data_IF_578117469209
#
_entry.id   IF_578117469209
#
_cell.length_a   1.000
_cell.length_b   1.000
_cell.length_c   1.000
_cell.angle_alpha   90.00
_cell.angle_beta   90.00
_cell.angle_gamma   90.00
#
_symmetry.space_group_name_H-M   'P 1'
#
loop_
_entity.id
_entity.type
_entity.pdbx_description
1 polymer ?
#
# COMPACT_ATOMS: atom_id res chain seq x y z
N UNK A 1 9.47 2.40 -23.89
CA UNK A 1 9.09 1.89 -24.19
C UNK A 1 7.40 2.23 -24.01
N UNK A 2 6.65 1.48 -25.60
CA UNK A 2 5.37 2.30 -25.57
C UNK A 2 4.30 1.18 -24.36
N UNK A 3 3.30 2.37 -23.78
CA UNK A 3 2.46 1.36 -23.41
C UNK A 3 1.09 0.79 -23.68
N UNK A 4 1.10 -0.21 -22.65
CA UNK A 4 -0.06 -1.25 -23.63
C UNK A 4 -1.56 -0.81 -24.27
N UNK A 5 -1.45 1.09 -23.69
CA UNK A 5 -2.81 1.67 -23.93
C UNK A 5 -1.86 2.11 -25.36
N UNK A 6 -0.95 2.51 -25.79
CA UNK A 6 -0.29 3.31 -26.48
C UNK A 6 -0.81 2.01 -28.06
N UNK A 7 -0.30 0.74 -27.40
CA UNK A 7 -0.18 0.00 -28.71
C UNK A 7 -1.64 -0.68 -29.00
N UNK A 8 -2.48 -0.43 -28.48
CA UNK A 8 -4.04 -0.76 -28.71
C UNK A 8 -4.53 0.63 -29.49
N UNK A 9 -4.31 2.10 -28.94
CA UNK A 9 -4.73 3.03 -29.98
C UNK A 9 -4.39 3.02 -31.31
N UNK A 10 -2.94 2.36 -31.68
CA UNK A 10 -2.12 2.78 -32.72
C UNK A 10 -3.15 1.34 -33.45
N UNK A 11 -3.52 0.10 -33.35
CA UNK A 11 -4.14 -1.14 -33.63
C UNK A 11 -5.30 -0.74 -34.12
N UNK A 12 -6.52 -0.11 -32.87
CA UNK A 12 -7.39 0.79 -34.00
C UNK A 12 -7.37 1.34 -34.87
N UNK A 13 -6.38 2.14 -35.05
CA UNK A 13 -6.13 3.16 -36.29
C UNK A 13 -6.03 1.93 -37.32
N UNK A 14 -5.12 1.25 -37.16
CA UNK A 14 -4.53 0.27 -38.79
C UNK A 14 -6.02 -1.10 -38.74
N UNK A 15 -6.62 -1.47 -37.77
CA UNK A 15 -8.05 -2.00 -37.94
C UNK A 15 -8.72 -1.94 -39.46
N UNK A 16 -8.80 -0.52 -39.99
CA UNK A 16 -9.56 -0.42 -41.33
C UNK A 16 -9.27 -0.99 -42.58
N UNK A 17 -8.49 -2.05 -42.33
CA UNK A 17 -7.93 -3.14 -43.38
C UNK A 17 -7.95 -4.60 -43.11
N UNK A 18 -8.79 -5.33 -43.39
CA UNK A 18 -9.49 -6.54 -43.46
C UNK A 18 -7.89 -7.47 -42.49
N UNK A 19 -7.71 -8.14 -41.57
CA UNK A 19 -6.35 -8.74 -41.19
C UNK A 19 -6.76 -10.37 -41.64
N UNK A 20 -6.30 -10.81 -42.03
CA UNK A 20 -5.86 -12.43 -42.26
C UNK A 20 -5.73 -12.99 -40.86
N UNK A 21 -6.95 -14.34 -40.45
CA UNK A 21 -7.31 -14.75 -39.19
C UNK A 21 -5.99 -15.45 -38.86
N UNK A 22 -5.10 -15.69 -39.50
CA UNK A 22 -3.74 -16.16 -39.48
C UNK A 22 -2.60 -15.47 -38.54
N UNK A 23 -2.72 -14.38 -38.98
CA UNK A 23 -1.79 -13.39 -38.62
C UNK A 23 -2.39 -13.20 -37.19
N UNK A 24 -3.26 -12.79 -37.19
CA UNK A 24 -4.21 -12.45 -35.86
C UNK A 24 -3.83 -13.41 -35.02
N UNK A 25 -4.06 -14.68 -35.10
CA UNK A 25 -3.70 -15.71 -34.49
C UNK A 25 -1.75 -15.89 -34.03
N UNK A 26 -0.77 -15.89 -34.66
CA UNK A 26 0.42 -15.74 -34.68
C UNK A 26 0.57 -14.54 -33.87
N UNK A 27 0.10 -13.22 -33.93
CA UNK A 27 0.40 -12.21 -33.13
C UNK A 27 0.15 -12.45 -31.53
N UNK A 28 -1.40 -13.18 -31.32
CA UNK A 28 -1.92 -13.27 -29.88
C UNK A 28 -0.85 -14.53 -29.60
N UNK A 29 0.16 -15.77 -30.08
CA UNK A 29 0.74 -16.28 -29.80
C UNK A 29 2.04 -15.58 -29.06
N UNK A 30 2.96 -14.75 -30.16
CA UNK A 30 3.80 -13.53 -29.20
C UNK A 30 3.77 -13.23 -28.43
N UNK A 31 2.35 -12.36 -28.28
CA UNK A 31 1.82 -11.51 -26.94
C UNK A 31 1.96 -12.25 -26.00
N UNK A 32 1.32 -13.50 -25.87
CA UNK A 32 1.03 -14.72 -24.70
C UNK A 32 2.67 -14.65 -24.39
N UNK A 33 2.92 -15.22 -25.04
CA UNK A 33 5.03 -15.53 -24.80
C UNK A 33 5.41 -14.61 -24.25
N UNK A 34 5.65 -13.33 -25.22
CA UNK A 34 6.01 -11.97 -24.13
C UNK A 34 5.29 -11.97 -22.59
N UNK A 35 4.38 -12.28 -22.74
CA UNK A 35 3.39 -11.57 -20.94
C UNK A 35 4.21 -12.81 -20.19
N UNK A 36 3.99 -14.40 -20.28
CA UNK A 36 4.72 -15.70 -19.92
C UNK A 36 6.44 -14.68 -19.42
N UNK A 37 7.07 -14.76 -20.74
CA UNK A 37 8.00 -14.09 -19.59
C UNK A 37 8.24 -12.92 -19.05
N UNK A 38 7.60 -11.90 -19.15
CA UNK A 38 7.22 -10.89 -18.17
C UNK A 38 6.91 -11.19 -16.77
N UNK A 39 6.37 -12.05 -16.80
CA UNK A 39 5.40 -12.98 -15.27
C UNK A 39 6.76 -13.30 -14.66
N UNK A 40 7.43 -14.48 -15.12
CA UNK A 40 8.38 -14.96 -15.18
C UNK A 40 9.86 -14.74 -14.47
N UNK A 41 9.93 -13.29 -15.31
CA UNK A 41 10.77 -12.32 -14.50
C UNK A 41 10.65 -11.85 -13.50
N UNK A 42 9.16 -10.94 -13.22
CA UNK A 42 8.77 -10.37 -11.92
C UNK A 42 8.93 -11.41 -10.76
N UNK A 43 8.39 -12.94 -11.05
CA UNK A 43 8.36 -14.01 -10.01
C UNK A 43 9.72 -14.41 -9.54
N UNK A 44 10.63 -14.09 -10.51
CA UNK A 44 12.54 -14.80 -10.11
C UNK A 44 12.89 -13.05 -9.25
N UNK A 45 12.15 -12.16 -9.47
CA UNK A 45 13.00 -10.87 -8.99
C UNK A 45 11.97 -10.89 -7.77
N UNK A 46 10.73 -11.41 -7.52
CA UNK A 46 10.28 -11.24 -6.07
C UNK A 46 10.79 -12.19 -5.29
N UNK A 47 11.21 -13.66 -5.90
CA UNK A 47 11.83 -14.90 -5.26
C UNK A 47 13.33 -13.76 -4.88
N UNK A 48 14.21 -13.62 -5.34
CA UNK A 48 15.72 -12.97 -5.13
C UNK A 48 14.89 -11.46 -4.14
N UNK A 49 14.38 -10.79 -4.06
CA UNK A 49 13.47 -9.41 -2.86
C UNK A 49 13.43 -10.78 -1.63
N UNK A 50 12.98 -11.47 -1.62
CA UNK A 50 12.72 -12.80 -0.64
C UNK A 50 13.94 -13.20 -0.23
N UNK A 51 15.24 -13.16 -0.55
CA UNK A 51 16.27 -13.71 -0.17
C UNK A 51 16.42 -15.61 -1.00
N UNK A 52 15.62 -15.48 -1.85
CA UNK A 52 15.67 -16.77 -2.14
C UNK A 52 16.33 -16.66 -3.74
N UNK A 53 16.73 -17.86 -4.22
CA UNK A 53 17.59 -18.61 -5.54
C UNK A 53 19.07 -17.43 -5.83
N UNK A 54 19.39 -16.64 -4.81
CA UNK A 54 20.72 -15.72 -5.19
C UNK A 54 21.89 -16.32 -5.57
N UNK A 55 22.08 -17.64 -5.90
CA UNK A 55 23.47 -17.95 -6.24
C UNK A 55 23.26 -17.54 -8.21
N UNK A 56 22.23 -17.15 -8.45
CA UNK A 56 22.32 -16.96 -9.98
C UNK A 56 22.67 -15.16 -10.03
N UNK A 57 22.54 -14.35 -8.63
CA UNK A 57 22.96 -12.91 -8.62
C UNK A 57 24.39 -12.49 -8.47
N UNK A 58 25.54 -11.75 -9.56
CA UNK A 58 27.02 -11.34 -9.21
C UNK A 58 27.08 -10.76 -8.09
N UNK A 59 27.94 -10.41 -7.36
CA UNK A 59 28.01 -9.44 -6.57
C UNK A 59 27.89 -7.63 -6.23
N UNK A 60 27.57 -7.17 -7.20
CA UNK A 60 27.22 -6.05 -7.92
C UNK A 60 25.50 -5.69 -7.88
N UNK A 61 24.76 -6.75 -8.66
CA UNK A 61 23.69 -7.17 -8.24
C UNK A 61 22.89 -7.61 -6.63
N UNK A 62 23.47 -8.60 -5.94
CA UNK A 62 23.83 -8.92 -4.37
C UNK A 62 23.59 -7.61 -3.79
N UNK A 63 24.87 -6.51 -3.95
CA UNK A 63 24.33 -5.20 -3.49
C UNK A 63 23.73 -4.74 -3.66
N UNK A 64 23.30 -4.03 -4.90
CA UNK A 64 22.22 -3.60 -5.46
C UNK A 64 20.66 -3.92 -5.03
N UNK A 65 20.60 -5.11 -4.43
CA UNK A 65 19.62 -5.94 -4.13
C UNK A 65 19.81 -5.55 -2.52
N UNK A 66 20.07 -5.88 -1.92
CA UNK A 66 20.81 -5.36 -0.31
C UNK A 66 20.31 -3.52 -0.21
N UNK A 67 20.90 -2.98 -1.07
CA UNK A 67 20.63 -1.51 -0.82
C UNK A 67 18.89 -1.07 -0.81
N UNK A 68 18.83 -1.58 -2.06
CA UNK A 68 17.19 -1.78 -2.21
C UNK A 68 16.45 -2.44 -0.93
N UNK A 69 16.41 -3.65 -0.67
CA UNK A 69 15.35 -3.67 0.57
C UNK A 69 15.68 -2.73 1.64
N UNK A 70 17.30 -2.38 2.12
CA UNK A 70 17.50 -1.54 3.27
C UNK A 70 16.72 0.03 2.98
N UNK A 71 16.75 0.56 2.04
CA UNK A 71 15.97 1.70 1.57
C UNK A 71 14.31 1.17 2.11
N UNK A 72 13.69 0.70 1.29
CA UNK A 72 12.61 -0.04 1.58
C UNK A 72 12.09 0.06 2.99
N UNK A 73 12.70 -1.18 3.39
CA UNK A 73 12.50 -1.20 4.86
C UNK A 73 12.77 0.08 5.82
N UNK A 74 13.66 0.76 5.66
CA UNK A 74 13.57 2.33 6.13
C UNK A 74 12.70 3.08 6.19
N UNK A 75 12.26 3.05 4.63
CA UNK A 75 10.80 4.11 4.38
C UNK A 75 9.33 3.62 4.95
N UNK A 76 9.53 1.90 4.86
CA UNK A 76 8.40 1.12 5.26
C UNK A 76 8.28 1.87 7.57
N UNK A 77 9.37 1.20 7.91
CA UNK A 77 9.28 1.39 9.38
C UNK A 77 9.35 3.21 9.58
N UNK A 78 10.09 4.13 8.30
CA UNK A 78 9.34 5.32 8.95
C UNK A 78 7.66 5.92 8.96
N UNK A 79 7.11 5.35 7.79
CA UNK A 79 5.59 5.57 7.63
C UNK A 79 5.18 4.67 8.97
N UNK A 80 5.18 3.78 8.82
CA UNK A 80 4.46 3.05 10.26
C UNK A 80 4.66 3.44 11.46
N UNK A 81 5.89 4.15 11.76
CA UNK A 81 6.28 4.96 12.46
C UNK A 81 5.41 6.02 13.00
N UNK A 82 5.18 7.16 11.61
CA UNK A 82 4.28 8.11 11.53
C UNK A 82 3.10 7.68 12.13
N UNK A 83 2.40 6.52 10.91
CA UNK A 83 1.27 6.42 11.84
C UNK A 83 0.17 6.30 13.40
N UNK A 84 1.67 5.34 13.61
CA UNK A 84 0.96 4.93 14.78
C UNK A 84 1.50 5.99 15.87
N UNK A 85 2.42 7.44 15.80
CA UNK A 85 2.61 8.34 16.21
C UNK A 85 1.40 9.35 16.13
N UNK A 86 0.76 9.11 15.25
CA UNK A 86 -0.73 10.03 14.78
C UNK A 86 -1.92 9.44 15.03
N UNK A 87 -1.56 7.90 15.66
CA UNK A 87 -2.98 7.30 16.42
C UNK A 87 -2.92 7.55 17.38
N UNK A 88 -1.28 7.70 18.44
CA UNK A 88 -1.05 7.90 19.81
C UNK A 88 -1.58 9.27 19.93
N UNK A 89 -1.11 10.15 19.50
CA UNK A 89 -1.70 11.46 19.39
C UNK A 89 -3.32 11.54 19.75
N UNK A 90 -3.83 10.87 18.63
CA UNK A 90 -5.47 11.28 18.35
C UNK A 90 -5.52 10.42 19.44
N UNK A 91 -5.52 9.29 20.19
CA UNK A 91 -6.51 8.22 21.18
C UNK A 91 -5.45 9.21 22.70
N UNK A 92 -4.62 10.19 22.98
CA UNK A 92 -4.44 10.77 23.87
C UNK A 92 -5.32 12.25 23.70
N UNK A 93 -5.87 12.92 22.74
CA UNK A 93 -6.78 14.27 22.52
C UNK A 93 -7.89 13.41 22.93
N UNK A 94 -8.49 11.71 22.49
CA UNK A 94 -9.98 11.31 23.00
C UNK A 94 -9.87 11.25 24.51
N UNK A 95 -8.50 11.38 24.98
CA UNK A 95 -9.10 10.54 26.31
C UNK A 95 -8.72 11.62 27.06
N UNK A 96 -8.24 12.78 26.58
CA UNK A 96 -8.33 14.26 27.15
C UNK A 96 -9.74 15.13 27.61
N UNK A 97 -10.16 15.01 26.34
CA UNK A 97 -11.64 15.56 26.29
C UNK A 97 -12.55 14.38 27.03
N UNK A 98 -12.76 12.93 26.92
CA UNK A 98 -13.70 12.28 27.89
C UNK A 98 -13.28 12.65 29.07
N UNK A 99 -11.95 12.87 29.59
CA UNK A 99 -11.81 12.83 30.78
C UNK A 99 -12.20 14.34 31.69
N UNK A 100 -12.30 15.40 30.80
CA UNK A 100 -12.87 16.77 31.28
C UNK A 100 -14.54 16.36 31.52
N UNK A 101 -15.14 16.13 30.24
CA UNK A 101 -16.31 15.70 30.35
C UNK A 101 -17.09 15.05 31.55
N UNK A 102 -16.47 13.84 31.95
CA UNK A 102 -16.03 13.28 32.96
C UNK A 102 -16.48 13.96 34.25
N UNK A 103 -15.16 14.95 34.35
CA UNK A 103 -15.12 15.56 35.36
C UNK A 103 -16.10 16.75 35.74
N UNK A 104 -16.67 17.05 34.44
CA UNK A 104 -17.92 18.14 33.98
C UNK A 104 -19.26 17.71 34.96
N UNK A 105 -19.41 16.10 34.84
CA UNK A 105 -20.59 15.38 34.95
C UNK A 105 -20.67 15.22 36.64
N UNK A 106 -19.33 14.96 37.14
CA UNK A 106 -19.13 14.73 38.58
C UNK A 106 -19.41 15.57 39.10
N UNK A 107 -18.68 17.03 39.08
CA UNK A 107 -19.28 18.25 39.38
C UNK A 107 -21.27 18.61 39.43
N UNK A 108 -21.72 17.93 38.52
CA UNK A 108 -22.76 18.64 38.22
C UNK A 108 -23.60 17.71 38.85
N UNK A 109 -22.84 16.15 39.58
CA UNK A 109 -24.00 15.26 40.37
C UNK A 109 -23.80 16.01 41.40
N UNK A 110 -22.20 16.47 42.00
CA UNK A 110 -21.91 16.99 43.31
C UNK A 110 -23.12 18.11 43.82
N UNK A 111 -23.06 18.59 42.79
CA UNK A 111 -24.07 20.12 42.99
C UNK A 111 -25.61 19.85 43.42
N UNK A 112 -26.37 18.58 42.03
CA UNK A 112 -27.74 18.63 42.44
C UNK A 112 -27.75 17.35 43.47
N UNK A 113 -26.94 16.62 44.58
CA UNK A 113 -26.59 15.98 45.61
C UNK A 113 -26.96 17.06 46.60
N UNK A 114 -25.97 18.11 46.38
CA UNK A 114 -26.37 19.39 47.68
C UNK A 114 -27.56 19.63 47.72
N UNK A 115 -28.07 20.09 46.24
CA UNK A 115 -29.23 20.89 45.95
C UNK A 115 -30.41 20.00 46.72
N UNK A 116 -30.69 18.95 46.15
CA UNK A 116 -31.45 17.67 47.28
C UNK A 116 -31.32 18.27 48.56
N UNK A 117 -30.18 17.20 49.16
CA UNK A 117 -30.17 17.97 50.38
C UNK A 117 -30.38 19.22 51.29
N UNK A 118 -30.58 19.97 50.22
CA UNK A 118 -31.02 21.34 50.85
C UNK A 118 -32.65 21.52 51.34
N UNK A 119 -32.89 20.59 50.18
CA UNK A 119 -34.49 20.50 49.89
C UNK A 119 -35.30 19.72 50.99
N UNK A 120 -34.63 18.62 51.50
CA UNK A 120 -35.24 17.90 52.29
C UNK A 120 -35.17 18.18 53.47
N UNK A 121 -34.07 19.49 54.48
CA UNK A 121 -34.32 19.99 54.94
C UNK A 121 -35.79 20.83 55.43
#
# INVERSE_FOLDING_TARGET
MESVIERYNKLTEDRHQAVDPILDVKFWQREAASLRQQLQQLNDSQRQLMGQELSSLDFDELRHLEHQLEMSLKSIRMRKGQIFSDEINELHKKRSLSSKENEEIHKKIEQIGEENAELEK
#
